data_IF_415268146030
#
_entry.id   IF_415268146030
#
_cell.length_a   1.000
_cell.length_b   1.000
_cell.length_c   1.000
_cell.angle_alpha   90.00
_cell.angle_beta   90.00
_cell.angle_gamma   90.00
#
_symmetry.space_group_name_H-M   'P 1'
#
loop_
_entity.id
_entity.type
_entity.pdbx_description
1 polymer ?
#
# COMPACT_ATOMS: atom_id res chain seq x y z
N UNK A 1 18.07 -2.21 7.48
CA UNK A 1 18.85 -0.76 6.75
C UNK A 1 16.99 -0.13 5.63
N UNK A 2 17.25 1.21 6.83
CA UNK A 2 16.09 2.21 6.08
C UNK A 2 16.79 3.11 5.15
N UNK A 3 16.08 3.67 3.78
CA UNK A 3 15.88 3.65 3.27
C UNK A 3 14.79 4.96 2.70
N UNK A 4 14.74 6.28 1.88
CA UNK A 4 13.68 6.64 1.64
C UNK A 4 12.20 5.77 1.16
N UNK A 5 12.48 4.70 0.59
CA UNK A 5 11.55 4.61 0.01
C UNK A 5 11.27 2.79 0.53
N UNK A 6 12.65 2.16 1.20
CA UNK A 6 12.31 0.85 1.25
C UNK A 6 12.80 0.50 2.82
N UNK A 7 12.51 -0.39 3.54
CA UNK A 7 13.33 -0.72 4.47
C UNK A 7 13.11 -2.42 4.62
N UNK A 8 14.64 -2.86 4.74
CA UNK A 8 15.02 -3.92 4.59
C UNK A 8 15.68 -4.52 6.40
N UNK A 9 15.12 -5.82 5.97
CA UNK A 9 15.83 -6.43 7.61
C UNK A 9 16.09 -7.79 7.19
N UNK A 10 16.48 -8.35 8.05
CA UNK A 10 17.18 -9.95 7.76
C UNK A 10 17.05 -11.14 9.15
N UNK A 11 16.13 -12.38 9.29
CA UNK A 11 15.56 -12.84 10.33
C UNK A 11 16.11 -14.14 9.88
N UNK A 12 15.98 -15.28 10.80
CA UNK A 12 16.28 -16.44 10.15
C UNK A 12 14.94 -17.63 10.39
N UNK A 13 15.19 -18.75 9.80
CA UNK A 13 13.78 -19.82 10.20
C UNK A 13 14.31 -21.06 10.03
N UNK A 14 14.74 -21.57 11.25
CA UNK A 14 15.84 -22.92 11.58
C UNK A 14 16.95 -22.45 10.25
N UNK A 15 17.24 -23.18 9.65
CA UNK A 15 19.00 -23.31 8.90
C UNK A 15 18.75 -22.43 7.75
N UNK A 16 18.10 -21.78 7.25
CA UNK A 16 17.53 -20.38 6.66
C UNK A 16 17.67 -18.99 7.06
N UNK A 17 18.26 -17.69 6.30
CA UNK A 17 18.46 -16.76 6.62
C UNK A 17 17.07 -15.81 5.50
N UNK A 18 16.29 -15.35 6.02
CA UNK A 18 15.46 -14.68 5.32
C UNK A 18 15.60 -12.92 4.87
N UNK A 19 15.80 -12.36 4.13
CA UNK A 19 15.72 -10.86 3.77
C UNK A 19 14.60 -10.11 3.58
N UNK A 20 14.14 -9.83 4.32
CA UNK A 20 12.77 -9.10 3.64
C UNK A 20 12.99 -7.30 3.64
N UNK A 21 12.15 -7.29 2.58
CA UNK A 21 12.10 -5.76 1.93
C UNK A 21 10.80 -4.99 1.81
N UNK A 22 10.18 -4.65 2.25
CA UNK A 22 9.41 -3.23 2.31
C UNK A 22 9.61 -2.53 1.51
N UNK A 23 9.17 -2.18 0.53
CA UNK A 23 9.18 -1.02 -0.43
C UNK A 23 7.65 -0.71 -0.89
N UNK A 24 7.60 0.60 -0.89
CA UNK A 24 6.69 1.68 -0.71
C UNK A 24 7.13 2.56 -1.95
N UNK A 25 6.54 2.82 -2.99
CA UNK A 25 7.13 3.56 -4.13
C UNK A 25 6.52 4.98 -4.20
N UNK A 26 8.17 5.86 -4.07
CA UNK A 26 7.34 7.21 -4.48
C UNK A 26 7.76 7.59 -5.74
N UNK A 27 6.62 7.47 -6.96
CA UNK A 27 6.46 7.57 -7.71
C UNK A 27 6.81 9.45 -8.26
N UNK A 28 8.30 9.66 -8.67
CA UNK A 28 8.63 10.89 -9.36
C UNK A 28 8.39 11.63 -10.45
N UNK A 29 8.22 10.36 -11.54
CA UNK A 29 7.80 10.80 -12.72
C UNK A 29 6.80 11.36 -13.13
N UNK A 30 6.67 12.02 -14.39
CA UNK A 30 5.09 12.52 -14.53
C UNK A 30 4.73 11.59 -14.50
N UNK A 31 4.33 10.58 -14.35
CA UNK A 31 3.38 9.17 -14.64
C UNK A 31 2.35 9.48 -13.01
N UNK A 32 1.20 10.74 -13.03
CA UNK A 32 0.45 10.41 -12.10
C UNK A 32 -0.30 9.53 -11.40
N UNK A 33 -0.51 8.55 -12.38
CA UNK A 33 -0.74 6.68 -12.17
C UNK A 33 -0.07 6.21 -10.95
N UNK A 34 1.49 6.22 -11.72
CA UNK A 34 2.20 5.14 -10.42
C UNK A 34 1.73 6.21 -9.23
N UNK A 35 2.30 7.11 -9.01
CA UNK A 35 1.94 7.98 -7.83
C UNK A 35 0.57 7.92 -7.09
N UNK A 36 -0.67 7.77 -7.86
CA UNK A 36 -1.45 7.28 -6.78
C UNK A 36 -1.81 5.99 -6.70
N UNK A 37 -0.74 4.79 -6.68
CA UNK A 37 -1.40 3.63 -6.16
C UNK A 37 -0.77 3.42 -5.16
N UNK A 38 -2.23 2.35 -4.15
CA UNK A 38 -1.99 2.75 -2.83
C UNK A 38 -1.38 0.93 -2.42
N UNK A 39 -0.24 1.08 -3.03
CA UNK A 39 0.13 -0.80 -2.62
C UNK A 39 1.45 -0.36 -2.32
N UNK A 40 1.84 -1.17 -2.00
CA UNK A 40 3.42 -1.64 -1.27
C UNK A 40 3.84 -2.96 -1.40
N UNK A 41 5.00 -3.26 -2.14
CA UNK A 41 5.64 -4.51 -2.52
C UNK A 41 6.40 -5.05 -1.02
N UNK A 42 6.44 -6.54 0.08
CA UNK A 42 6.88 -6.96 0.14
C UNK A 42 7.81 -8.55 0.11
N UNK A 43 8.94 -7.91 -0.46
CA UNK A 43 9.75 -9.39 -0.86
C UNK A 43 10.26 -9.92 -0.13
N UNK A 44 10.60 -11.11 -0.53
CA UNK A 44 11.28 -12.35 0.56
C UNK A 44 12.36 -13.23 -0.11
N UNK A 45 13.28 -12.77 -0.15
CA UNK A 45 14.66 -13.65 -0.64
C UNK A 45 15.15 -14.67 0.83
N UNK A 46 15.39 -16.33 0.44
CA UNK A 46 15.97 -17.05 1.20
C UNK A 46 17.23 -17.63 0.78
N UNK A 47 17.79 -17.78 2.08
CA UNK A 47 19.52 -18.48 1.40
C UNK A 47 19.86 -19.45 2.73
N UNK A 48 20.51 -20.67 2.39
CA UNK A 48 20.63 -21.74 3.03
C UNK A 48 22.11 -21.09 3.86
N UNK A 49 22.11 -21.07 5.13
CA UNK A 49 22.88 -21.25 6.39
C UNK A 49 24.14 -21.70 6.69
N UNK A 50 23.71 -23.27 6.41
CA UNK A 50 23.97 -24.17 6.72
C UNK A 50 24.70 -25.13 5.27
N UNK A 51 24.72 -24.31 3.76
CA UNK A 51 24.67 -24.82 2.08
C UNK A 51 24.05 -26.28 2.07
N UNK A 52 23.55 -26.82 2.68
CA UNK A 52 22.12 -27.81 2.37
C UNK A 52 21.33 -27.37 2.03
N UNK A 53 20.11 -27.91 1.08
CA UNK A 53 19.07 -27.62 0.31
C UNK A 53 18.33 -27.75 1.42
N UNK A 54 16.67 -27.04 1.55
CA UNK A 54 16.09 -26.58 2.29
C UNK A 54 14.74 -26.96 1.89
N UNK A 55 13.45 -27.31 2.49
CA UNK A 55 12.22 -27.14 1.44
C UNK A 55 11.51 -26.20 2.42
N UNK A 56 11.36 -24.93 1.74
CA UNK A 56 11.08 -23.72 2.10
C UNK A 56 9.30 -23.11 1.79
N UNK A 57 8.33 -22.91 2.86
CA UNK A 57 7.08 -21.94 2.66
C UNK A 57 6.88 -20.93 3.18
N UNK A 58 6.55 -19.60 2.53
CA UNK A 58 6.30 -18.38 3.03
C UNK A 58 4.84 -18.94 3.29
N UNK A 59 4.39 -17.78 4.18
CA UNK A 59 3.17 -17.50 4.49
C UNK A 59 2.68 -16.38 4.61
N UNK A 60 2.61 -15.38 3.96
CA UNK A 60 1.93 -13.99 4.00
C UNK A 60 0.89 -13.15 4.73
N UNK A 61 0.58 -12.89 5.95
CA UNK A 61 -0.87 -12.70 6.00
C UNK A 61 -1.63 -11.72 6.42
N UNK A 62 -2.65 -11.52 6.48
CA UNK A 62 -3.75 -9.98 6.63
C UNK A 62 -4.07 -9.96 7.58
N UNK A 63 -4.54 -9.62 9.17
CA UNK A 63 -5.62 -9.20 9.88
C UNK A 63 -6.80 -8.18 9.37
N UNK A 64 -7.94 -8.71 10.19
CA UNK A 64 -8.96 -7.63 10.24
C UNK A 64 -8.86 -6.13 10.84
N UNK A 65 -7.40 -6.30 11.64
CA UNK A 65 -7.35 -5.35 12.33
C UNK A 65 -6.69 -4.03 11.55
N UNK A 66 -6.41 -4.00 10.30
CA UNK A 66 -6.15 -2.76 9.76
C UNK A 66 -7.82 -2.14 8.95
N UNK A 67 -8.59 -2.94 9.40
CA UNK A 67 -9.69 -2.05 9.09
C UNK A 67 -10.33 -2.06 10.04
N UNK A 68 -10.52 -2.59 11.45
CA UNK A 68 -11.02 -1.61 12.10
C UNK A 68 -10.16 -2.08 13.85
N UNK A 69 -10.50 -1.71 14.85
CA UNK A 69 -9.94 -1.89 16.22
C UNK A 69 -10.99 -2.66 16.91
N UNK A 70 -12.22 -2.41 16.65
CA UNK A 70 -13.72 -3.52 16.88
C UNK A 70 -13.76 -4.80 17.36
N UNK A 71 -13.10 -5.65 17.88
CA UNK A 71 -13.08 -6.71 18.03
C UNK A 71 -14.28 -7.99 17.99
N UNK A 72 -15.38 -6.82 17.94
CA UNK A 72 -16.85 -7.45 17.54
C UNK A 72 -17.31 -7.14 16.00
N UNK A 73 -16.39 -5.99 15.34
CA UNK A 73 -16.90 -6.08 13.94
C UNK A 73 -16.30 -7.72 12.86
N UNK A 74 -17.49 -7.14 12.03
CA UNK A 74 -17.42 -8.72 10.92
C UNK A 74 -16.96 -8.32 9.91
N UNK A 75 -15.86 -8.88 9.25
CA UNK A 75 -14.89 -8.51 8.21
C UNK A 75 -15.30 -9.80 7.29
N UNK A 76 -15.68 -9.04 5.93
CA UNK A 76 -15.97 -9.75 4.91
C UNK A 76 -14.61 -10.34 4.04
N UNK A 77 -14.30 -11.54 3.61
CA UNK A 77 -13.17 -11.79 2.97
C UNK A 77 -13.48 -12.75 2.04
N UNK A 78 -12.71 -12.25 0.60
CA UNK A 78 -13.37 -12.67 -0.90
C UNK A 78 -11.60 -12.88 -1.61
N UNK A 79 -10.99 -14.11 -2.33
CA UNK A 79 -10.54 -14.64 -2.99
C UNK A 79 -10.53 -14.48 -4.43
N UNK A 80 -9.76 -14.15 -5.24
CA UNK A 80 -9.84 -13.83 -6.42
C UNK A 80 -8.68 -13.93 -7.09
N UNK A 81 -8.71 -15.27 -8.12
CA UNK A 81 -7.67 -15.99 -8.94
C UNK A 81 -8.29 -15.65 -10.27
N UNK A 82 -6.98 -15.44 -10.94
CA UNK A 82 -7.32 -14.74 -12.42
C UNK A 82 -6.07 -15.78 -12.96
N UNK A 83 -6.01 -15.92 -14.05
CA UNK A 83 -4.80 -16.69 -15.01
C UNK A 83 -3.67 -16.59 -14.50
N UNK A 84 -3.04 -14.72 -13.90
CA UNK A 84 -2.23 -14.42 -13.63
C UNK A 84 -1.49 -14.22 -12.34
N UNK A 85 -2.52 -13.83 -11.60
CA UNK A 85 -2.67 -13.51 -10.03
C UNK A 85 -3.97 -14.05 -8.98
N UNK A 86 -3.26 -13.99 -7.89
CA UNK A 86 -4.33 -14.64 -6.83
C UNK A 86 -4.14 -13.39 -5.26
N UNK A 87 -5.38 -12.70 -5.21
CA UNK A 87 -5.92 -11.72 -4.50
C UNK A 87 -6.57 -11.77 -3.54
N UNK A 88 -6.16 -11.91 -2.05
CA UNK A 88 -7.05 -11.30 -0.94
C UNK A 88 -7.69 -10.22 -0.65
N UNK A 89 -9.07 -9.82 -0.57
CA UNK A 89 -9.89 -8.46 -0.31
C UNK A 89 -10.65 -9.00 1.02
N UNK A 90 -10.16 -8.06 1.97
CA UNK A 90 -10.69 -7.41 3.48
C UNK A 90 -11.49 -6.26 3.39
N UNK A 91 -12.71 -6.75 4.17
CA UNK A 91 -13.59 -5.26 3.94
C UNK A 91 -14.55 -5.28 5.27
N UNK A 92 -15.17 -4.53 6.03
CA UNK A 92 -15.86 -4.44 6.76
C UNK A 92 -17.77 -4.84 6.23
N UNK A 93 -18.28 -5.49 7.03
CA UNK A 93 -19.52 -6.03 6.35
C UNK A 93 -20.64 -4.64 6.64
N UNK A 94 -20.39 -3.82 7.09
CA UNK A 94 -21.31 -2.48 6.97
C UNK A 94 -20.12 -1.01 7.52
N UNK A 95 -19.64 -0.84 6.31
CA UNK A 95 -18.48 -0.04 6.24
C UNK A 95 -19.62 1.41 6.44
N UNK A 96 -19.01 2.23 6.69
CA UNK A 96 -19.82 3.93 6.51
C UNK A 96 -18.80 4.53 6.15
N UNK A 97 -19.14 5.10 4.77
CA UNK A 97 -18.41 5.95 4.00
C UNK A 97 -17.76 7.02 5.08
N UNK A 98 -16.45 7.81 4.46
CA UNK A 98 -15.64 8.96 4.99
C UNK A 98 -16.06 8.86 6.54
N UNK A 99 -15.74 7.42 7.00
CA UNK A 99 -15.81 7.82 8.53
C UNK A 99 -14.31 7.05 9.36
N UNK A 100 -14.00 7.68 10.31
CA UNK A 100 -12.59 7.01 11.36
C UNK A 100 -13.22 6.63 12.16
N UNK A 101 -13.05 5.57 12.70
CA UNK A 101 -12.99 5.24 14.14
C UNK A 101 -11.73 4.73 14.59
N UNK A 102 -11.28 5.43 15.62
CA UNK A 102 -9.84 5.92 16.48
C UNK A 102 -8.91 5.45 15.38
N UNK A 103 -8.67 6.36 14.18
CA UNK A 103 -7.82 6.69 13.22
C UNK A 103 -7.58 5.42 12.00
N UNK A 104 -8.92 4.94 11.98
CA UNK A 104 -8.92 3.81 10.96
C UNK A 104 -10.03 4.08 9.91
N UNK A 105 -9.55 3.82 8.61
CA UNK A 105 -11.29 4.09 7.79
C UNK A 105 -12.08 3.02 7.64
N UNK A 106 -13.31 3.34 8.31
CA UNK A 106 -14.07 2.48 8.27
C UNK A 106 -14.69 1.86 7.03
N UNK A 107 -13.92 2.29 5.53
CA UNK A 107 -14.79 1.93 4.46
C UNK A 107 -13.59 2.00 3.94
N UNK A 108 -12.76 1.66 3.83
CA UNK A 108 -11.36 0.94 3.45
C UNK A 108 -11.21 -0.75 3.12
N UNK A 109 -10.81 -0.67 1.81
CA UNK A 109 -10.56 -2.42 1.93
C UNK A 109 -9.24 -2.85 1.47
N UNK A 110 -8.71 -3.31 2.59
CA UNK A 110 -7.56 -4.14 2.01
C UNK A 110 -7.17 -5.40 1.25
N UNK A 111 -5.71 -5.14 0.58
CA UNK A 111 -5.27 -6.55 -0.51
C UNK A 111 -3.88 -7.33 0.33
N UNK A 112 -4.14 -8.06 -0.40
CA UNK A 112 -3.00 -9.23 -0.10
C UNK A 112 -3.21 -10.04 -1.57
N UNK A 113 -1.70 -9.71 -2.22
CA UNK A 113 -1.91 -11.17 -3.14
C UNK A 113 -0.34 -10.93 -3.94
N UNK A 114 -0.19 -11.79 -5.09
CA UNK A 114 0.87 -12.36 -5.40
C UNK A 114 0.40 -12.61 -6.74
N UNK A 115 1.40 -13.00 -8.13
CA UNK A 115 1.50 -14.20 -9.31
C UNK A 115 1.07 -15.31 -9.39
N UNK A 116 -0.22 -15.27 -9.71
CA UNK A 116 -0.09 -16.91 -9.75
C UNK A 116 0.83 -17.74 -10.58
N UNK A 117 1.89 -17.36 -11.29
CA UNK A 117 2.98 -18.38 -11.86
C UNK A 117 3.75 -19.58 -10.86
N UNK A 118 3.03 -19.12 -9.77
CA UNK A 118 3.35 -20.11 -8.54
C UNK A 118 2.54 -21.02 -8.55
N UNK A 119 2.74 -22.36 -8.37
CA UNK A 119 1.85 -23.23 -8.55
C UNK A 119 0.39 -23.45 -7.72
N UNK A 120 -0.38 -24.00 -8.27
CA UNK A 120 -1.80 -24.62 -7.57
C UNK A 120 -1.64 -24.95 -6.50
N UNK A 121 -1.92 -24.85 -5.63
CA UNK A 121 -2.91 -25.57 -4.70
C UNK A 121 -4.01 -24.78 -4.35
N UNK A 122 -5.32 -25.02 -4.25
CA UNK A 122 -6.58 -24.73 -3.22
C UNK A 122 -5.98 -23.82 -2.48
N UNK A 123 -5.98 -22.49 -1.83
CA UNK A 123 -5.92 -21.86 -1.36
C UNK A 123 -6.72 -22.14 -0.15
N UNK A 124 -6.06 -22.92 1.04
CA UNK A 124 -7.07 -22.76 2.37
C UNK A 124 -7.55 -21.84 3.15
N UNK A 125 -8.43 -21.48 3.37
CA UNK A 125 -9.03 -20.12 3.54
C UNK A 125 -9.29 -20.43 6.00
N UNK A 126 -9.12 -18.95 6.43
CA UNK A 126 -9.87 -19.56 7.53
C UNK A 126 -9.04 -19.63 8.81
N UNK A 127 -9.62 -19.56 9.77
CA UNK A 127 -8.51 -18.83 11.49
C UNK A 127 -7.76 -19.68 11.81
N UNK A 128 -6.32 -19.08 11.65
CA UNK A 128 -5.36 -19.92 12.37
C UNK A 128 -5.69 -18.95 13.37
N UNK A 129 -5.53 -19.87 14.54
CA UNK A 129 -4.80 -19.46 15.87
C UNK A 129 -3.48 -19.08 15.67
N UNK A 130 -2.20 -18.18 15.74
CA UNK A 130 -0.93 -17.81 15.81
C UNK A 130 -0.79 -18.72 16.88
N UNK A 131 -1.19 -19.74 17.66
CA UNK A 131 -0.83 -20.69 18.21
C UNK A 131 -0.67 -22.38 17.52
N UNK A 132 -1.04 -22.31 16.21
CA UNK A 132 -1.07 -23.70 15.29
C UNK A 132 0.19 -23.76 14.44
N UNK A 133 1.74 -23.65 14.68
CA UNK A 133 2.58 -23.96 14.26
C UNK A 133 2.97 -25.49 13.71
N UNK A 134 2.11 -25.71 12.62
CA UNK A 134 2.49 -26.33 11.90
C UNK A 134 3.28 -26.32 10.36
N UNK A 135 4.16 -26.06 10.09
CA UNK A 135 4.07 -25.97 8.35
C UNK A 135 4.30 -27.04 8.07
N UNK A 136 3.99 -27.47 6.82
CA UNK A 136 3.69 -28.47 5.70
C UNK A 136 2.33 -28.99 5.58
N UNK A 137 1.35 -28.53 6.48
CA UNK A 137 0.07 -28.47 5.91
C UNK A 137 -1.10 -27.57 6.30
N UNK A 138 -0.71 -26.48 6.42
CA UNK A 138 -1.70 -25.17 6.74
C UNK A 138 -3.26 -25.61 5.83
N UNK A 139 -3.82 -26.44 7.40
CA UNK A 139 -5.05 -26.89 7.11
C UNK A 139 -6.04 -25.56 7.12
N UNK A 140 -5.97 -24.75 5.82
CA UNK A 140 -6.54 -24.05 5.82
C UNK A 140 -8.12 -23.83 5.49
N UNK A 141 -9.20 -23.88 6.17
CA UNK A 141 -10.71 -24.22 5.92
C UNK A 141 -11.47 -23.04 5.09
N UNK A 142 -12.20 -22.86 4.15
CA UNK A 142 -13.25 -22.24 3.59
C UNK A 142 -14.00 -21.13 4.72
N UNK A 143 -13.71 -20.19 4.29
CA UNK A 143 -14.82 -19.26 5.05
C UNK A 143 -14.70 -17.89 4.32
N UNK A 144 -15.84 -17.45 4.30
CA UNK A 144 -16.67 -16.27 3.61
C UNK A 144 -16.45 -14.45 4.65
N UNK A 145 -16.73 -14.61 5.77
CA UNK A 145 -16.76 -14.32 6.89
C UNK A 145 -15.99 -14.46 8.47
N UNK A 146 -15.71 -13.18 8.59
CA UNK A 146 -15.01 -13.59 10.16
C UNK A 146 -15.28 -12.50 11.44
N UNK A 147 -15.11 -12.84 12.57
CA UNK A 147 -14.83 -11.75 13.26
C UNK A 147 -13.62 -11.27 13.80
N UNK A 148 -13.05 -10.21 14.45
CA UNK A 148 -11.83 -9.64 14.86
C UNK A 148 -11.84 -10.25 15.99
N UNK A 149 -11.35 -11.35 16.51
CA UNK A 149 -11.14 -12.06 17.75
C UNK A 149 -9.75 -12.11 18.46
N UNK A 150 -9.70 -11.89 19.26
CA UNK A 150 -8.56 -11.72 20.44
C UNK A 150 -7.50 -12.98 20.28
N UNK A 151 -7.95 -13.67 19.30
CA UNK A 151 -7.11 -15.05 18.89
C UNK A 151 -6.89 -14.71 17.24
N UNK A 152 -6.27 -13.78 16.80
CA UNK A 152 -5.93 -13.26 15.77
C UNK A 152 -6.85 -14.00 14.05
N UNK A 153 -7.69 -13.71 13.55
CA UNK A 153 -8.26 -13.96 12.55
C UNK A 153 -7.52 -13.69 11.53
N UNK A 154 -6.46 -14.34 10.64
CA UNK A 154 -5.80 -13.68 9.64
C UNK A 154 -6.42 -14.75 8.60
N UNK A 155 -6.10 -13.87 7.08
CA UNK A 155 -6.46 -14.57 5.68
C UNK A 155 -4.88 -14.46 5.25
N UNK A 156 -4.26 -15.43 4.11
CA UNK A 156 -3.03 -15.48 4.04
C UNK A 156 -2.96 -16.34 3.09
N UNK A 157 -2.29 -15.85 1.92
CA UNK A 157 -1.16 -16.88 1.16
C UNK A 157 -0.24 -17.66 1.49
N UNK A 158 -0.28 -18.81 0.79
CA UNK A 158 0.88 -20.01 0.59
C UNK A 158 1.70 -20.05 -0.39
N UNK A 159 3.05 -19.51 -0.54
CA UNK A 159 3.91 -19.42 -1.18
C UNK A 159 4.99 -20.83 -1.48
N UNK A 160 5.01 -21.65 -1.61
CA UNK A 160 5.86 -22.91 -1.42
C UNK A 160 7.27 -22.44 -2.79
N UNK A 161 8.44 -22.57 -1.94
CA UNK A 161 9.63 -22.17 -2.85
C UNK A 161 10.27 -23.48 -3.07
N UNK A 162 9.60 -24.84 -2.45
CA UNK A 162 10.42 -26.44 -2.34
C UNK A 162 11.47 -26.32 -1.95
N UNK A 163 11.94 -27.13 -2.50
CA UNK A 163 13.47 -27.86 -1.68
C UNK A 163 14.43 -26.67 -2.38
N UNK A 164 15.10 -25.84 -1.53
CA UNK A 164 16.34 -24.86 -2.19
C UNK A 164 17.19 -24.40 -1.31
N UNK A 165 18.49 -24.16 -1.65
CA UNK A 165 19.60 -23.41 -1.25
C UNK A 165 19.88 -21.83 -1.36
N UNK A 166 18.92 -21.61 -2.48
CA UNK A 166 19.15 -19.90 -2.27
C UNK A 166 17.61 -19.65 -3.20
N UNK A 167 16.80 -18.24 -2.92
CA UNK A 167 15.83 -17.72 -3.86
C UNK A 167 17.05 -17.37 -5.42
N UNK A 168 16.31 -18.19 -6.52
CA UNK A 168 16.38 -17.43 -7.87
C UNK A 168 16.48 -15.92 -8.27
N UNK A 169 14.46 -15.96 -7.62
CA UNK A 169 14.12 -14.06 -7.83
C UNK A 169 13.47 -14.46 -6.47
N UNK A 170 13.21 -12.93 -6.00
CA UNK A 170 12.51 -12.85 -4.85
C UNK A 170 10.96 -13.43 -5.01
N UNK A 171 10.35 -13.59 -3.70
CA UNK A 171 8.62 -14.13 -3.66
C UNK A 171 8.52 -12.43 -3.56
N UNK A 172 7.43 -12.22 -4.03
CA UNK A 172 7.07 -10.85 -4.37
C UNK A 172 5.67 -10.67 -3.92
N UNK A 173 5.17 -9.81 -2.97
CA UNK A 173 3.16 -9.60 -2.79
C UNK A 173 3.52 -8.70 -2.59
N UNK A 174 2.37 -8.02 -2.87
CA UNK A 174 1.31 -6.46 -3.07
C UNK A 174 0.41 -6.86 -1.57
N UNK A 175 0.69 -5.23 -1.09
CA UNK A 175 -0.12 -5.08 -0.42
C UNK A 175 -0.90 -3.78 0.08
N UNK A 176 -2.24 -3.60 0.00
CA UNK A 176 -2.89 -2.21 -0.36
C UNK A 176 -4.14 -2.73 0.05
N UNK A 177 -4.23 -0.72 0.38
CA UNK A 177 -5.37 -0.17 1.74
C UNK A 177 -6.68 0.94 0.28
N UNK A 178 -7.36 0.37 -0.13
CA UNK A 178 -7.82 1.24 -0.92
C UNK A 178 -9.27 2.19 -0.47
N UNK A 179 -9.52 3.17 -0.76
CA UNK A 179 -10.63 3.70 -0.54
C UNK A 179 -11.52 4.05 -1.91
N UNK A 180 -12.69 4.18 -1.91
CA UNK A 180 -13.24 4.54 -3.89
C UNK A 180 -14.26 4.31 -3.18
N UNK A 181 -15.19 5.69 -3.42
CA UNK A 181 -14.81 7.20 -3.66
C UNK A 181 -14.03 7.15 -2.51
N UNK A 182 -12.67 7.66 -2.44
CA UNK A 182 -11.74 7.97 -1.58
C UNK A 182 -11.97 9.70 -0.66
N UNK A 183 -12.70 10.50 -1.36
CA UNK A 183 -12.40 12.16 -1.07
C UNK A 183 -14.11 12.67 -1.23
N UNK A 184 -14.67 13.09 -0.39
CA UNK A 184 -16.04 13.39 0.05
C UNK A 184 -15.57 15.14 -0.27
N UNK A 185 -15.46 15.95 -1.02
CA UNK A 185 -14.87 17.14 -1.04
C UNK A 185 -16.66 17.68 -0.82
N UNK A 186 -16.89 18.80 0.51
CA UNK A 186 -17.70 20.12 0.19
C UNK A 186 -17.18 21.32 -0.51
N UNK A 187 -17.91 21.69 -1.70
CA UNK A 187 -17.59 22.59 -2.05
C UNK A 187 -18.79 23.47 -2.20
N UNK A 188 -18.42 24.60 -3.18
CA UNK A 188 -19.94 25.61 -2.80
C UNK A 188 -21.01 25.14 -3.64
N UNK A 189 -21.08 24.21 -4.81
CA UNK A 189 -21.91 23.90 -5.93
C UNK A 189 -22.01 22.63 -5.14
N UNK A 190 -22.49 22.22 -3.66
CA UNK A 190 -22.49 21.11 -2.94
C UNK A 190 -21.15 20.12 -3.04
N UNK A 191 -21.69 18.86 -2.02
CA UNK A 191 -21.00 17.64 -2.14
C UNK A 191 -20.59 17.13 -3.59
N UNK A 192 -19.22 16.92 -3.46
CA UNK A 192 -18.46 16.46 -4.59
C UNK A 192 -17.81 15.28 -4.19
N UNK A 193 -18.16 14.10 -4.71
CA UNK A 193 -17.28 12.55 -4.57
C UNK A 193 -16.24 12.63 -5.51
N UNK A 194 -14.88 12.18 -5.29
CA UNK A 194 -13.63 11.94 -5.88
C UNK A 194 -13.13 10.60 -5.57
N UNK A 195 -12.63 10.38 -7.06
CA UNK A 195 -11.88 8.69 -6.79
C UNK A 195 -10.65 8.90 -7.19
N UNK A 196 -9.85 7.55 -6.41
CA UNK A 196 -8.05 7.64 -6.81
C UNK A 196 -8.02 7.75 -8.08
N UNK A 197 -6.61 8.63 -8.56
CA UNK A 197 -6.94 9.15 -9.49
C UNK A 197 -6.36 7.63 -10.90
N UNK A 198 -5.72 6.62 -10.03
CA UNK A 198 -5.29 5.43 -10.95
C UNK A 198 -6.37 4.95 -11.21
N UNK A 199 -7.76 4.64 -10.93
CA UNK A 199 -8.76 4.47 -11.49
C UNK A 199 -9.24 5.09 -12.92
N UNK A 200 -8.78 6.50 -13.58
CA UNK A 200 -8.58 6.79 -14.97
C UNK A 200 -7.98 5.53 -15.58
N UNK A 201 -7.16 5.24 -15.46
CA UNK A 201 -5.90 3.94 -16.05
C UNK A 201 -6.80 2.60 -16.10
N UNK A 202 -8.16 2.26 -14.94
CA UNK A 202 -7.87 0.92 -14.66
C UNK A 202 -9.87 1.12 -14.16
N UNK A 203 -10.45 0.28 -14.77
CA UNK A 203 -11.95 0.29 -14.98
C UNK A 203 -12.16 -1.34 -13.64
N UNK A 204 -10.62 -2.03 -13.66
CA UNK A 204 -10.85 -3.32 -13.03
C UNK A 204 -9.68 -3.54 -12.43
N UNK A 205 -10.04 -3.26 -11.05
CA UNK A 205 -8.78 -3.21 -9.57
C UNK A 205 -7.87 -4.65 -9.88
N UNK A 206 -8.72 -5.85 -10.96
CA UNK A 206 -7.27 -6.87 -10.08
C UNK A 206 -6.63 -6.69 -11.51
N UNK A 207 -7.04 -6.14 -12.73
CA UNK A 207 -5.87 -5.54 -13.10
C UNK A 207 -4.86 -4.18 -13.16
N UNK A 208 -5.53 -3.33 -12.03
CA UNK A 208 -4.31 -2.81 -11.22
C UNK A 208 -3.41 -3.05 -10.32
N UNK A 209 -4.04 -4.41 -9.64
CA UNK A 209 -3.04 -5.09 -8.95
C UNK A 209 -2.49 -5.79 -9.59
N UNK A 210 -2.54 -6.28 -10.43
CA UNK A 210 -1.44 -7.67 -11.23
C UNK A 210 -0.91 -6.32 -12.15
N UNK A 211 -0.81 -5.29 -13.04
CA UNK A 211 -0.01 -4.25 -13.17
C UNK A 211 1.31 -4.05 -12.54
N UNK A 212 0.59 -3.38 -11.11
CA UNK A 212 1.53 -2.93 -10.33
C UNK A 212 2.65 -4.13 -9.90
N UNK A 213 2.07 -5.83 -9.51
CA UNK A 213 2.83 -6.95 -9.24
C UNK A 213 4.03 -7.08 -10.62
N UNK A 214 3.11 -6.89 -11.95
CA UNK A 214 4.29 -6.97 -12.87
C UNK A 214 5.70 -5.91 -13.23
N UNK A 215 5.17 -4.95 -12.72
CA UNK A 215 6.21 -4.00 -12.58
C UNK A 215 6.94 -3.71 -11.28
N UNK A 216 7.37 -4.63 -10.95
CA UNK A 216 8.08 -4.89 -9.83
C UNK A 216 9.72 -4.24 -9.63
N UNK A 217 10.49 -5.03 -11.23
CA UNK A 217 11.54 -4.49 -11.63
C UNK A 217 11.54 -3.51 -12.18
N UNK A 218 10.90 -2.93 -12.50
CA UNK A 218 10.73 -1.67 -12.81
C UNK A 218 10.60 -0.38 -12.18
N UNK A 219 9.83 -0.61 -10.76
CA UNK A 219 9.53 0.10 -9.69
C UNK A 219 10.26 -0.23 -9.07
N UNK A 220 11.15 -1.17 -8.75
CA UNK A 220 12.32 -1.44 -7.90
C UNK A 220 13.80 -0.52 -8.27
N UNK A 221 13.93 -0.54 -10.02
CA UNK A 221 15.20 0.35 -10.37
C UNK A 221 14.64 1.75 -10.38
N UNK A 222 13.64 2.30 -10.25
CA UNK A 222 13.37 3.66 -10.09
C UNK A 222 13.22 4.01 -8.77
N UNK A 223 12.45 3.45 -7.92
CA UNK A 223 13.15 3.94 -5.90
C UNK A 223 14.40 3.23 -6.28
N UNK A 224 15.33 2.78 -6.10
CA UNK A 224 16.43 2.52 -6.19
C UNK A 224 17.45 3.87 -6.46
N UNK A 225 17.01 4.21 -7.56
CA UNK A 225 17.67 5.42 -8.00
C UNK A 225 17.42 6.29 -7.56
N UNK A 226 16.25 6.87 -6.98
CA UNK A 226 15.56 7.92 -6.33
C UNK A 226 16.20 7.93 -4.92
N UNK A 227 15.96 6.47 -3.90
CA UNK A 227 16.75 6.40 -2.81
C UNK A 227 18.30 6.80 -2.91
N UNK A 228 19.24 6.53 -3.77
CA UNK A 228 20.36 6.94 -4.06
C UNK A 228 20.31 8.59 -4.12
N UNK A 229 19.87 9.25 -5.18
CA UNK A 229 19.78 10.80 -5.17
C UNK A 229 19.55 11.46 -3.69
N UNK A 230 18.04 10.89 -3.52
CA UNK A 230 17.75 11.83 -1.85
C UNK A 230 18.70 11.38 -0.93
N UNK A 231 19.61 10.52 -0.64
CA UNK A 231 20.70 9.69 0.00
C UNK A 231 21.85 11.00 0.01
N UNK A 232 22.34 10.66 -1.43
CA UNK A 232 23.93 11.32 -1.79
C UNK A 232 23.43 12.78 -1.66
N UNK A 233 22.18 13.53 -1.74
CA UNK A 233 22.18 14.86 -2.03
C UNK A 233 22.17 14.93 0.05
N UNK A 234 21.23 14.68 0.86
CA UNK A 234 21.47 14.35 2.39
C UNK A 234 22.94 14.26 2.54
N UNK A 235 23.49 13.56 2.21
CA UNK A 235 25.23 13.41 2.75
C UNK A 235 26.25 14.57 2.57
N UNK A 236 26.16 14.87 1.50
CA UNK A 236 26.35 16.34 1.23
C UNK A 236 26.28 17.10 2.12
N UNK A 237 25.43 17.18 3.01
CA UNK A 237 25.15 18.72 3.98
C UNK A 237 25.86 17.62 4.92
N UNK A 238 24.85 15.78 5.70
CA UNK A 238 25.38 15.61 7.07
C UNK A 238 24.66 14.30 6.58
N UNK A 239 25.40 13.00 6.98
CA UNK A 239 25.19 11.88 7.37
C UNK A 239 23.69 11.72 8.24
N UNK A 240 23.65 12.36 9.30
CA UNK A 240 22.10 12.66 9.88
C UNK A 240 21.24 13.33 9.32
N UNK A 241 21.81 14.37 8.66
CA UNK A 241 20.25 14.71 7.74
C UNK A 241 19.85 13.67 6.71
N UNK A 242 20.90 12.93 6.06
CA UNK A 242 20.32 11.97 5.07
C UNK A 242 19.69 10.69 5.50
N UNK A 243 19.80 10.16 7.29
CA UNK A 243 18.90 9.55 8.06
C UNK A 243 17.33 10.01 8.03
N UNK A 244 17.46 11.62 8.31
CA UNK A 244 16.45 12.19 8.46
C UNK A 244 15.18 12.09 7.22
N UNK A 245 15.76 12.36 6.64
CA UNK A 245 15.36 12.20 5.00
C UNK A 245 15.16 10.69 4.67
N UNK A 246 16.19 9.89 4.81
CA UNK A 246 15.47 8.12 5.03
C UNK A 246 14.16 7.81 5.55
N UNK A 247 14.17 8.52 7.36
CA UNK A 247 13.20 8.36 7.98
C UNK A 247 11.41 9.21 7.18
N UNK A 248 11.54 10.50 6.62
CA UNK A 248 10.42 11.04 6.61
C UNK A 248 9.77 11.32 5.15
N UNK A 249 10.78 10.75 4.04
CA UNK A 249 10.29 10.66 2.92
C UNK A 249 8.98 10.34 2.94
N UNK A 250 8.67 8.73 3.06
CA UNK A 250 7.88 8.21 2.94
C UNK A 250 6.33 8.43 4.00
N UNK A 251 6.87 9.21 4.79
CA UNK A 251 5.98 10.23 5.48
C UNK A 251 5.05 11.23 4.82
N UNK A 252 5.79 12.12 4.76
CA UNK A 252 5.59 13.27 3.39
C UNK A 252 4.68 12.85 2.31
N UNK A 253 4.49 11.71 2.06
CA UNK A 253 3.63 11.03 0.94
C UNK A 253 2.19 10.05 1.33
N UNK A 254 2.64 9.48 2.45
CA UNK A 254 1.81 8.70 2.95
C UNK A 254 0.38 8.78 3.40
N UNK A 255 0.06 10.38 3.41
CA UNK A 255 -1.16 10.92 3.72
C UNK A 255 -1.64 11.21 3.02
N UNK A 256 -1.13 11.39 1.78
CA UNK A 256 -2.04 12.09 -0.02
C UNK A 256 -2.60 11.04 -0.45
N UNK A 257 -3.33 11.60 -1.06
CA UNK A 257 -4.79 11.02 -2.25
C UNK A 257 -4.77 11.98 -3.29
N UNK A 258 -4.23 11.42 -4.30
CA UNK A 258 -4.41 11.88 -5.62
C UNK A 258 -5.87 11.77 -6.51
N UNK A 259 -6.64 12.43 -6.83
CA UNK A 259 -7.92 12.61 -7.06
C UNK A 259 -8.75 12.96 -8.30
N UNK A 260 -9.23 12.54 -8.91
CA UNK A 260 -10.29 12.57 -10.01
C UNK A 260 -11.95 13.19 -9.70
N UNK A 261 -12.57 13.90 -10.42
CA UNK A 261 -13.98 13.65 -10.13
C UNK A 261 -14.51 12.30 -9.95
N UNK A 262 -15.45 11.89 -9.73
CA UNK A 262 -16.42 10.55 -9.45
C UNK A 262 -16.69 10.15 -11.21
N UNK A 263 -16.78 11.09 -11.75
CA UNK A 263 -17.51 10.87 -13.23
C UNK A 263 -16.88 11.93 -14.11
N UNK A 264 -15.05 11.22 -14.51
CA UNK A 264 -14.38 12.08 -15.03
C UNK A 264 -14.86 12.07 -16.47
N UNK A 265 -14.16 13.84 -17.27
CA UNK A 265 -14.06 13.64 -18.59
C UNK A 265 -13.43 12.37 -19.19
N UNK A 266 -13.40 11.58 -20.32
CA UNK A 266 -12.37 10.54 -21.26
C UNK A 266 -11.45 11.46 -21.20
N UNK A 267 -11.10 12.43 -21.73
CA UNK A 267 -9.87 13.53 -21.54
C UNK A 267 -8.87 13.48 -20.45
N UNK A 268 -7.75 12.65 -20.72
CA UNK A 268 -7.15 13.16 -19.44
C UNK A 268 -6.17 14.10 -19.11
N UNK A 269 -7.16 15.18 -19.15
CA UNK A 269 -6.45 16.81 -19.31
C UNK A 269 -6.49 16.40 -17.75
N UNK A 270 -5.30 17.20 -16.42
CA UNK A 270 -5.38 17.39 -15.71
C UNK A 270 -5.88 18.17 -14.72
N UNK A 271 -6.90 18.92 -15.69
CA UNK A 271 -7.74 20.40 -14.94
C UNK A 271 -8.67 19.81 -13.75
N UNK A 272 -8.67 17.95 -13.74
CA UNK A 272 -9.79 17.82 -13.29
C UNK A 272 -9.06 17.45 -11.98
N UNK A 273 -7.86 16.95 -11.42
CA UNK A 273 -7.15 16.43 -10.73
C UNK A 273 -6.77 17.28 -9.61
N UNK A 274 -7.12 16.70 -8.12
CA UNK A 274 -6.84 17.29 -7.48
C UNK A 274 -5.99 16.64 -6.60
N UNK A 275 -5.23 17.35 -5.08
CA UNK A 275 -4.58 16.23 -4.36
C UNK A 275 -4.87 16.58 -2.94
N UNK A 276 -4.93 15.73 -1.79
CA UNK A 276 -5.78 16.01 -0.57
C UNK A 276 -4.68 15.33 0.68
N UNK A 277 -3.86 16.60 1.51
CA UNK A 277 -3.17 15.80 1.99
C UNK A 277 -3.28 16.03 3.52
N UNK A 278 -3.57 14.82 4.33
CA UNK A 278 -4.39 14.77 5.47
C UNK A 278 -3.14 14.86 6.59
N UNK A 279 -3.32 15.44 7.63
CA UNK A 279 -2.73 15.39 8.89
C UNK A 279 -2.66 14.73 9.40
N UNK A 280 -2.28 13.34 9.72
CA UNK A 280 -1.97 12.08 10.42
C UNK A 280 -1.58 12.50 11.77
N UNK A 281 -1.36 13.65 11.88
CA UNK A 281 -1.26 13.71 13.53
C UNK A 281 -2.26 14.27 14.89
N UNK A 282 -2.05 15.18 15.07
CA UNK A 282 -3.44 15.58 16.16
C UNK A 282 -4.66 16.67 15.43
N UNK A 283 -4.74 17.21 14.58
CA UNK A 283 -5.50 17.85 14.11
C UNK A 283 -7.06 16.99 12.76
N UNK A 284 -6.31 16.12 12.37
CA UNK A 284 -6.73 15.60 11.55
C UNK A 284 -7.46 15.64 10.29
N UNK A 285 -6.92 17.49 9.94
CA UNK A 285 -7.57 18.32 8.98
C UNK A 285 -6.65 17.92 7.76
N UNK A 286 -7.69 17.71 7.02
CA UNK A 286 -7.31 17.71 5.35
C UNK A 286 -7.04 19.43 4.61
N UNK A 287 -6.25 19.16 3.95
CA UNK A 287 -5.42 20.42 3.33
C UNK A 287 -4.77 21.21 4.25
N UNK A 288 -4.82 21.41 5.49
CA UNK A 288 -4.36 22.51 6.57
C UNK A 288 -3.33 23.16 5.93
N UNK A 289 -3.04 24.62 5.66
CA UNK A 289 -2.11 25.35 5.12
C UNK A 289 -0.96 25.00 6.05
N UNK A 290 -0.93 25.30 7.01
CA UNK A 290 0.41 24.77 7.86
C UNK A 290 0.91 23.14 7.82
N UNK A 291 -0.01 21.80 7.31
CA UNK A 291 0.59 20.73 6.75
C UNK A 291 1.02 20.76 5.46
N UNK A 292 0.32 21.46 4.83
CA UNK A 292 1.13 21.30 2.92
C UNK A 292 2.42 22.52 3.38
N UNK A 293 2.52 23.58 4.08
CA UNK A 293 3.88 24.37 3.89
C UNK A 293 4.90 23.30 4.42
N UNK A 294 4.61 22.68 5.60
CA UNK A 294 5.96 21.80 5.90
C UNK A 294 6.17 20.60 5.47
N UNK A 295 5.34 20.32 4.51
CA UNK A 295 5.70 19.12 3.57
C UNK A 295 5.71 19.75 1.70
N UNK A 296 6.00 20.84 1.70
CA UNK A 296 5.91 21.47 0.31
C UNK A 296 7.61 20.90 0.02
N UNK A 297 8.89 21.69 0.79
CA UNK A 297 9.63 21.25 0.65
C UNK A 297 10.01 20.16 -0.35
N UNK A 298 9.72 18.61 0.29
CA UNK A 298 9.69 17.44 -0.44
C UNK A 298 8.61 17.32 -1.49
N UNK A 299 7.80 18.18 -1.67
CA UNK A 299 7.03 18.36 -2.84
C UNK A 299 7.39 18.70 -4.14
N UNK A 300 8.32 20.35 -4.07
CA UNK A 300 9.43 20.79 -4.88
C UNK A 300 10.60 20.07 -4.99
N UNK A 301 10.70 18.93 -4.85
CA UNK A 301 12.27 18.39 -4.90
C UNK A 301 11.52 17.05 -5.65
N UNK A 302 10.86 16.57 -5.13
CA UNK A 302 9.90 15.13 -5.58
C UNK A 302 9.24 15.51 -6.70
N UNK A 303 8.08 16.16 -7.07
CA UNK A 303 7.21 16.39 -7.94
C UNK A 303 6.31 17.78 -7.74
N UNK A 304 7.20 18.51 -8.25
CA UNK A 304 6.31 19.63 -8.04
C UNK A 304 4.89 20.13 -8.57
N UNK A 305 4.70 19.41 -9.70
CA UNK A 305 3.52 19.24 -9.86
C UNK A 305 2.36 18.68 -8.81
N UNK A 306 2.66 18.12 -7.97
CA UNK A 306 1.73 17.86 -6.76
C UNK A 306 1.56 19.37 -6.14
N UNK A 307 2.79 19.92 -5.85
CA UNK A 307 2.59 20.87 -5.49
C UNK A 307 1.10 22.20 -5.59
N UNK A 308 1.37 22.04 -6.99
CA UNK A 308 0.14 22.99 -7.36
C UNK A 308 -1.08 22.09 -7.19
N UNK A 309 -0.90 20.93 -7.54
CA UNK A 309 -2.55 20.16 -7.49
C UNK A 309 -3.22 20.27 -5.72
N UNK A 310 -1.67 20.10 -5.05
CA UNK A 310 -2.31 20.38 -3.30
C UNK A 310 -3.16 21.77 -2.85
N UNK A 311 -2.42 22.65 -3.62
CA UNK A 311 -3.49 24.57 -3.30
C UNK A 311 -4.50 24.51 -3.88
N UNK A 312 -4.79 23.79 -5.43
CA UNK A 312 -6.01 24.09 -6.07
C UNK A 312 -7.37 24.04 -4.97
N UNK A 313 -7.86 22.62 -4.27
CA UNK A 313 -8.81 22.84 -3.25
C UNK A 313 -8.87 24.09 -2.30
N UNK A 314 -7.89 24.55 -1.96
CA UNK A 314 -7.99 25.64 -0.97
C UNK A 314 -8.25 27.18 -2.17
N UNK A 315 -7.52 27.33 -3.11
CA UNK A 315 -7.99 28.60 -4.52
C UNK A 315 -9.11 28.71 -4.62
N UNK A 316 -9.93 27.17 -5.23
CA UNK A 316 -11.41 27.11 -5.55
C UNK A 316 -12.29 27.63 -4.74
N UNK A 317 -12.03 27.62 -3.17
CA UNK A 317 -12.48 28.14 -1.94
C UNK A 317 -12.45 29.36 -2.11
N UNK A 318 -10.87 30.03 -1.80
CA UNK A 318 -10.79 31.44 -1.77
C UNK A 318 -11.51 32.19 -2.70
N UNK A 319 -11.25 31.86 -4.22
CA UNK A 319 -11.55 32.41 -5.54
C UNK A 319 -13.20 32.33 -5.58
N UNK A 320 -13.93 32.42 -4.97
CA UNK A 320 -15.33 31.98 -4.59
C UNK A 320 -16.20 33.19 -3.92
N UNK A 321 -17.74 33.85 -4.49
CA UNK A 321 -17.78 35.29 -4.06
C UNK A 321 -18.48 35.22 -2.25
N UNK A 322 -18.17 33.85 -2.17
CA UNK A 322 -18.76 33.42 -0.58
C UNK A 322 -17.34 33.77 0.65
N UNK A 323 -16.02 34.06 0.26
CA UNK A 323 -15.06 34.22 0.64
C UNK A 323 -14.45 35.98 0.60
#
# INVERSE_FOLDING_TARGET
>A
RLSPTRTNFNTTAGPVLLSITCLSPIEVSNSMCFSSFPFSYVTIDVISTDGQPHNVQLYPDLTGELLSNDLSDKINFNTTQTTSSTFHTLQSTSPTHFQERNKISDDSISYLGALSKVRSSPLRIGRTERTTSQPGKLGLSPITVFRITKIVTCVALSYDLGEITETASPAVFALGLIRDPSIRAVTLNGTKFRIPFFRMKYTSLAQAIEDFLEDFEGATERVRLLDTKIMDDGNAISSSYANLLAFSSRSAFGAMDITVPLNPSEDLDLSGVKVYLKDLGNSGRVNAVKTIFSAFPAFLYLNAMLAGRLLEPLLDFQSSPPY
#
